data_IF_290451342329
#
_entry.id   IF_290451342329
#
_cell.length_a   1.000
_cell.length_b   1.000
_cell.length_c   1.000
_cell.angle_alpha   90.00
_cell.angle_beta   90.00
_cell.angle_gamma   90.00
#
_symmetry.space_group_name_H-M   'P 1'
#
loop_
_entity.id
_entity.type
_entity.pdbx_description
1 polymer ?
#
# COMPACT_ATOMS: atom_id res chain seq x y z
N UNK A 1 8.45 -1.06 -11.01
CA UNK A 1 7.74 0.59 -11.94
C UNK A 1 6.25 -0.36 -11.92
N UNK A 2 4.83 -0.33 -12.02
CA UNK A 2 3.32 -0.94 -12.62
C UNK A 2 3.89 -0.20 -14.03
N UNK A 3 3.41 -0.80 -14.65
CA UNK A 3 3.37 -0.26 -16.36
C UNK A 3 1.52 -0.34 -17.01
N UNK A 4 1.05 -0.49 -15.84
CA UNK A 4 -0.87 -0.77 -16.69
C UNK A 4 -1.63 -0.23 -14.98
N UNK A 5 -2.72 0.33 -15.05
CA UNK A 5 -3.56 0.66 -14.44
C UNK A 5 -3.69 0.08 -12.75
N UNK A 6 -3.05 1.29 -11.71
CA UNK A 6 -3.01 0.33 -10.20
C UNK A 6 -4.43 0.11 -9.28
N UNK A 7 -5.54 0.73 -10.17
CA UNK A 7 -6.98 -0.03 -9.85
C UNK A 7 -7.11 -1.53 -10.18
N UNK A 8 -6.19 -1.94 -10.79
CA UNK A 8 -5.96 -3.50 -11.52
C UNK A 8 -5.53 -4.59 -10.40
N UNK A 9 -4.08 -3.61 -9.07
CA UNK A 9 -3.64 -3.85 -8.62
C UNK A 9 -4.09 -4.26 -7.36
N UNK A 10 -5.01 -5.24 -7.18
CA UNK A 10 -6.05 -5.57 -6.23
C UNK A 10 -6.34 -6.68 -6.45
N UNK A 11 -7.05 -7.35 -4.86
CA UNK A 11 -7.72 -8.49 -5.00
C UNK A 11 -8.69 -8.38 -5.87
N UNK A 12 -9.51 -9.15 -6.62
CA UNK A 12 -10.62 -8.72 -7.56
C UNK A 12 -11.85 -8.69 -6.85
N UNK A 13 -11.91 -9.14 -5.54
CA UNK A 13 -13.53 -9.43 -5.11
C UNK A 13 -13.62 -7.75 -4.71
N UNK A 14 -11.96 -7.32 -4.43
CA UNK A 14 -12.46 -5.45 -3.83
C UNK A 14 -13.46 -4.75 -4.78
N UNK A 15 -13.45 -5.25 -6.32
CA UNK A 15 -14.12 -4.39 -6.86
C UNK A 15 -15.77 -4.39 -7.04
N UNK A 16 -15.98 -5.35 -6.40
CA UNK A 16 -17.46 -5.32 -5.26
C UNK A 16 -18.14 -4.80 -4.40
N UNK A 17 -16.61 -4.43 -3.41
CA UNK A 17 -16.71 -4.68 -1.90
C UNK A 17 -17.44 -3.12 -1.74
N UNK A 18 -17.49 -1.96 -3.18
CA UNK A 18 -18.43 -1.04 -2.25
C UNK A 18 -19.94 -1.03 -2.31
N UNK A 19 -20.32 -1.56 -3.48
CA UNK A 19 -22.07 -2.81 -3.68
C UNK A 19 -21.98 -3.19 -1.91
N UNK A 20 -21.23 -3.67 -1.67
CA UNK A 20 -21.60 -4.25 -0.12
C UNK A 20 -21.94 -3.24 1.08
N UNK A 21 -21.29 -1.62 1.15
CA UNK A 21 -21.11 -1.22 2.50
C UNK A 21 -22.57 -0.79 2.34
N UNK A 22 -22.52 -0.32 3.91
CA UNK A 22 -23.80 0.45 4.24
C UNK A 22 -23.96 1.56 3.70
N UNK A 23 -25.33 1.59 3.80
CA UNK A 23 -25.99 3.06 2.64
C UNK A 23 -25.65 4.06 3.57
N UNK A 24 -25.29 5.24 3.03
CA UNK A 24 -24.38 6.47 3.80
C UNK A 24 -23.31 6.36 4.22
N UNK A 25 -22.26 5.34 4.23
CA UNK A 25 -20.94 5.15 4.93
C UNK A 25 -19.94 6.24 3.61
N UNK A 26 -19.87 7.45 4.99
CA UNK A 26 -19.14 8.27 4.57
C UNK A 26 -17.75 8.57 4.76
N UNK A 27 -16.78 7.96 5.75
CA UNK A 27 -16.23 7.65 6.03
C UNK A 27 -15.79 6.01 6.34
N UNK A 28 -14.31 6.05 5.89
CA UNK A 28 -13.32 4.14 6.23
C UNK A 28 -12.35 4.72 7.08
N UNK A 29 -11.75 3.90 7.42
CA UNK A 29 -9.90 3.71 8.02
C UNK A 29 -9.85 2.60 8.07
N UNK A 30 -8.89 2.53 7.66
CA UNK A 30 -7.83 0.73 7.76
C UNK A 30 -6.66 0.97 8.02
N UNK A 31 -6.10 0.14 8.84
CA UNK A 31 -4.95 0.28 9.50
C UNK A 31 -3.38 -0.83 8.77
N UNK A 32 -2.61 -0.71 8.49
CA UNK A 32 -1.67 -1.42 8.18
C UNK A 32 -1.09 -1.88 9.39
N UNK A 33 -1.17 -3.03 9.79
CA UNK A 33 -0.47 -3.77 11.28
C UNK A 33 0.25 -5.42 10.72
N UNK A 34 1.59 -5.00 11.11
CA UNK A 34 2.19 -6.38 11.37
C UNK A 34 1.83 -7.48 12.01
N UNK A 35 1.52 -8.71 11.21
CA UNK A 35 0.73 -9.91 11.99
C UNK A 35 1.56 -10.57 13.19
N UNK A 36 2.81 -11.18 12.20
CA UNK A 36 3.75 -12.37 13.01
C UNK A 36 5.26 -12.13 11.96
N UNK A 37 5.99 -12.58 12.63
CA UNK A 37 7.51 -12.87 11.92
C UNK A 37 7.64 -14.19 11.67
N UNK A 38 8.26 -14.24 10.72
CA UNK A 38 9.00 -15.83 10.49
C UNK A 38 10.16 -15.50 10.89
N UNK A 39 10.98 -14.54 11.18
CA UNK A 39 12.35 -14.80 11.35
C UNK A 39 12.02 -15.06 13.02
N UNK A 40 13.29 -16.20 13.52
CA UNK A 40 12.95 -16.72 15.00
C UNK A 40 13.12 -15.61 15.68
N UNK A 41 12.86 -15.50 17.13
CA UNK A 41 12.77 -14.34 18.31
C UNK A 41 12.42 -12.87 17.92
N UNK A 42 12.14 -12.67 16.64
CA UNK A 42 11.50 -11.46 16.68
C UNK A 42 9.96 -11.30 16.87
N UNK A 43 9.97 -10.57 17.73
CA UNK A 43 8.54 -9.54 18.34
C UNK A 43 8.35 -7.85 17.51
N UNK A 44 9.51 -7.64 17.12
CA UNK A 44 9.41 -5.65 16.63
C UNK A 44 9.54 -6.22 14.61
N UNK A 45 9.29 -5.06 14.40
CA UNK A 45 9.50 -4.64 12.80
C UNK A 45 9.47 -3.45 12.52
N UNK A 46 10.42 -2.99 12.19
CA UNK A 46 10.96 -1.72 11.38
C UNK A 46 9.97 -1.12 10.46
N UNK A 47 9.61 0.11 11.36
CA UNK A 47 8.53 0.66 9.71
C UNK A 47 10.00 1.13 8.69
N UNK A 48 9.36 0.79 7.29
CA UNK A 48 10.38 1.13 6.35
C UNK A 48 9.68 0.71 4.96
N UNK A 49 9.77 1.76 3.71
CA UNK A 49 9.56 2.18 2.68
C UNK A 49 8.06 2.83 2.01
N UNK A 50 7.17 3.37 2.87
CA UNK A 50 6.22 4.32 2.76
C UNK A 50 6.35 5.44 2.39
N UNK A 51 7.21 6.10 1.83
CA UNK A 51 7.65 7.09 1.15
C UNK A 51 7.72 7.20 -0.30
N UNK A 52 8.49 5.82 -0.67
CA UNK A 52 8.72 4.97 -1.65
C UNK A 52 7.80 4.77 -2.11
N UNK A 53 6.72 3.75 -1.45
CA UNK A 53 5.36 3.58 -2.02
C UNK A 53 4.73 4.41 -2.17
N UNK A 54 4.24 5.64 -1.78
CA UNK A 54 3.52 6.53 -1.63
C UNK A 54 3.88 7.47 -2.94
N UNK A 55 5.23 7.73 -3.48
CA UNK A 55 5.78 8.39 -4.60
C UNK A 55 5.75 7.54 -5.95
N UNK A 56 6.27 6.39 -5.75
CA UNK A 56 6.25 5.62 -7.11
C UNK A 56 5.00 4.62 -7.70
N UNK A 57 4.14 4.61 -6.42
CA UNK A 57 2.34 3.73 -6.99
C UNK A 57 1.56 4.78 -7.02
N UNK A 58 1.34 5.93 -5.59
CA UNK A 58 0.16 6.34 -5.65
C UNK A 58 0.06 7.79 -6.11
N UNK A 59 1.40 8.19 -6.84
CA UNK A 59 1.34 9.54 -7.22
C UNK A 59 2.51 9.15 -8.55
N UNK A 60 3.29 8.53 -8.81
CA UNK A 60 3.54 8.64 -10.19
C UNK A 60 3.00 7.82 -10.92
N UNK A 61 2.68 6.59 -9.83
CA UNK A 61 1.82 5.55 -11.03
C UNK A 61 0.41 5.56 -11.22
N UNK A 62 -0.62 6.30 -10.04
CA UNK A 62 -1.76 6.89 -10.55
C UNK A 62 -1.85 8.22 -11.59
N UNK A 63 -0.66 9.06 -11.88
CA UNK A 63 -0.94 10.26 -12.90
C UNK A 63 -0.75 9.09 -13.87
N UNK A 64 0.47 8.53 -14.61
CA UNK A 64 1.21 8.37 -15.87
C UNK A 64 0.07 7.46 -15.61
N UNK A 65 -0.44 6.07 -15.03
CA UNK A 65 -1.16 4.73 -15.54
C UNK A 65 -2.79 4.86 -15.06
N UNK A 66 -3.53 6.41 -15.21
CA UNK A 66 -4.75 6.37 -14.59
C UNK A 66 -4.83 7.83 -15.25
N UNK A 67 -4.36 9.08 -14.20
CA UNK A 67 -5.29 10.00 -14.62
C UNK A 67 -4.95 10.92 -15.69
N UNK A 68 -3.26 10.22 -16.89
CA UNK A 68 -3.26 11.08 -17.42
C UNK A 68 -3.35 10.12 -18.54
N UNK A 69 -4.18 9.24 -18.68
CA UNK A 69 -4.91 8.06 -19.98
C UNK A 69 -6.23 8.76 -20.18
N UNK A 70 -6.57 8.18 -21.80
CA UNK A 70 -8.06 8.64 -21.69
C UNK A 70 -9.11 7.68 -21.28
N UNK A 71 -9.99 7.98 -20.80
CA UNK A 71 -10.93 7.04 -19.61
C UNK A 71 -11.61 6.25 -20.50
N UNK A 72 -12.12 6.70 -21.76
CA UNK A 72 -13.19 5.58 -22.57
C UNK A 72 -12.69 5.24 -23.68
N UNK A 73 -11.04 5.58 -23.89
CA UNK A 73 -10.82 4.80 -25.05
C UNK A 73 -9.73 3.53 -24.50
N UNK A 74 -8.72 3.68 -23.17
CA UNK A 74 -7.80 3.22 -22.72
C UNK A 74 -7.74 2.58 -21.44
N UNK A 75 -8.61 3.51 -19.95
CA UNK A 75 -8.63 2.90 -18.99
C UNK A 75 -10.38 1.73 -18.89
N UNK A 76 -11.01 2.25 -19.26
CA UNK A 76 -12.37 2.04 -19.14
C UNK A 76 -12.54 0.33 -20.08
N UNK A 77 -11.98 0.57 -21.26
CA UNK A 77 -11.69 -0.89 -22.04
C UNK A 77 -10.82 -2.14 -21.01
N UNK A 78 -9.80 -1.51 -20.88
CA UNK A 78 -9.01 -2.31 -19.63
C UNK A 78 -9.32 -3.26 -18.58
N UNK A 79 -10.49 -2.10 -17.92
CA UNK A 79 -10.78 -2.56 -16.40
C UNK A 79 -11.96 -3.34 -17.05
N UNK A 80 -12.67 -3.07 -18.19
CA UNK A 80 -13.85 -3.86 -18.53
C UNK A 80 -13.23 -5.30 -19.22
N UNK A 81 -12.20 -5.66 -19.56
CA UNK A 81 -11.42 -6.77 -19.96
C UNK A 81 -11.09 -7.59 -18.58
N UNK A 82 -10.43 -6.79 -17.80
CA UNK A 82 -9.56 -7.22 -16.77
C UNK A 82 -11.39 -8.19 -15.50
N UNK A 83 -12.22 -6.72 -15.17
CA UNK A 83 -13.07 -7.71 -14.43
C UNK A 83 -14.10 -9.10 -15.12
N UNK A 84 -14.16 -8.60 -16.22
CA UNK A 84 -15.21 -9.91 -17.35
C UNK A 84 -14.04 -11.11 -17.14
N UNK A 85 -12.84 -11.38 -17.22
CA UNK A 85 -12.20 -12.51 -17.46
C UNK A 85 -11.83 -12.87 -16.02
N UNK A 86 -11.96 -12.71 -14.88
CA UNK A 86 -12.30 -12.83 -13.46
C UNK A 86 -13.54 -13.15 -12.71
N UNK A 87 -13.46 -12.37 -12.57
CA UNK A 87 -15.52 -11.95 -11.92
C UNK A 87 -16.79 -12.38 -12.72
N UNK A 88 -16.31 -12.02 -13.94
CA UNK A 88 -17.53 -12.45 -14.66
C UNK A 88 -18.64 -11.12 -14.81
N UNK A 89 -18.38 -9.86 -14.36
CA UNK A 89 -19.02 -8.87 -14.72
C UNK A 89 -18.15 -7.93 -14.97
N UNK A 90 -19.06 -7.09 -15.92
CA UNK A 90 -18.00 -5.93 -17.22
C UNK A 90 -18.19 -4.22 -17.17
N UNK A 91 -19.45 -4.25 -15.96
CA UNK A 91 -20.10 -2.89 -15.60
C UNK A 91 -19.69 -2.57 -13.87
N UNK A 92 -19.18 -3.24 -13.00
CA UNK A 92 -19.11 -3.04 -11.53
C UNK A 92 -18.14 -1.94 -11.56
N UNK A 93 -18.44 -0.65 -10.82
CA UNK A 93 -17.78 0.44 -10.81
C UNK A 93 -17.38 1.30 -11.44
N UNK A 94 -17.91 1.55 -13.02
CA UNK A 94 -17.94 2.32 -13.91
C UNK A 94 -17.40 3.90 -13.65
N UNK A 95 -18.72 4.25 -13.06
CA UNK A 95 -18.89 5.48 -12.72
C UNK A 95 -18.37 6.14 -10.96
N UNK A 96 -18.27 5.01 -10.62
CA UNK A 96 -16.82 5.51 -8.87
C UNK A 96 -15.23 5.53 -10.18
N UNK A 97 -15.00 5.28 -11.31
CA UNK A 97 -14.01 4.97 -11.41
C UNK A 97 -13.81 6.35 -12.51
N UNK A 98 -14.71 6.49 -13.31
CA UNK A 98 -15.27 8.21 -13.73
C UNK A 98 -14.85 8.93 -12.60
N UNK A 99 -15.76 9.42 -12.01
CA UNK A 99 -15.92 10.28 -10.60
C UNK A 99 -14.24 10.35 -10.48
N UNK A 100 -13.34 8.68 -9.82
CA UNK A 100 -11.85 9.44 -9.41
C UNK A 100 -11.15 9.86 -10.51
N UNK A 101 -10.98 9.55 -11.59
CA UNK A 101 -10.69 9.83 -13.18
C UNK A 101 -10.63 11.55 -13.22
N UNK A 102 -12.09 11.83 -13.36
CA UNK A 102 -12.45 13.13 -13.06
C UNK A 102 -11.86 14.19 -11.83
N UNK A 103 -11.71 13.55 -11.11
CA UNK A 103 -11.11 14.61 -9.95
C UNK A 103 -9.45 14.72 -9.57
N UNK A 104 -8.54 13.53 -10.56
CA UNK A 104 -7.52 13.72 -10.85
C UNK A 104 -6.46 13.48 -9.83
N UNK A 105 -6.84 13.08 -8.51
CA UNK A 105 -5.51 12.77 -7.33
C UNK A 105 -6.66 11.73 -6.99
N UNK A 106 -5.94 11.43 -5.60
CA UNK A 106 -6.39 9.91 -4.89
C UNK A 106 -6.60 10.84 -3.56
N UNK A 107 -8.28 11.23 -3.37
CA UNK A 107 -8.63 11.47 -2.03
C UNK A 107 -8.60 10.92 -0.83
N UNK A 108 -7.19 10.95 -0.46
CA UNK A 108 -6.66 9.89 0.65
C UNK A 108 -5.76 10.90 1.61
N UNK A 109 -5.68 10.55 2.50
CA UNK A 109 -5.34 11.16 4.26
C UNK A 109 -4.15 9.84 4.41
N UNK A 110 -3.23 9.36 4.81
CA UNK A 110 -2.12 8.29 4.94
C UNK A 110 -1.48 9.00 5.97
N UNK A 111 -1.53 8.75 7.76
CA UNK A 111 -0.86 8.87 8.44
C UNK A 111 0.05 7.72 9.06
N UNK A 112 1.44 7.66 9.36
CA UNK A 112 2.14 6.55 9.52
C UNK A 112 2.71 7.20 10.75
N UNK A 113 3.75 6.36 11.63
CA UNK A 113 4.62 5.91 12.47
C UNK A 113 6.21 6.47 11.28
N UNK A 114 7.01 7.08 12.10
CA UNK A 114 8.10 7.61 11.50
C UNK A 114 8.76 5.94 10.73
N UNK A 115 9.60 6.42 9.70
CA UNK A 115 10.19 5.36 9.02
C UNK A 115 11.72 5.43 10.12
N UNK A 116 12.14 4.10 9.91
CA UNK A 116 13.01 3.80 11.22
C UNK A 116 12.53 3.53 12.23
N UNK A 117 11.52 3.57 12.88
CA UNK A 117 10.52 3.16 13.91
C UNK A 117 10.56 1.74 13.74
N UNK A 118 10.50 1.13 14.92
CA UNK A 118 10.43 -0.26 15.40
C UNK A 118 9.29 -0.34 16.43
N UNK A 119 8.77 -1.08 15.83
CA UNK A 119 7.12 -1.68 17.06
C UNK A 119 7.32 -2.88 16.84
N UNK A 120 6.67 -3.49 18.34
CA UNK A 120 5.87 -5.29 18.57
C UNK A 120 4.85 -4.92 17.29
N UNK A 121 5.12 -6.41 16.51
CA UNK A 121 3.77 -6.71 15.90
C UNK A 121 2.93 -6.67 16.85
N UNK A 122 1.27 -6.36 15.39
CA UNK A 122 0.19 -6.39 16.09
C UNK A 122 0.19 -4.44 16.76
N UNK A 123 0.89 -3.79 16.46
CA UNK A 123 0.80 -2.68 16.38
C UNK A 123 0.22 -1.83 15.29
N UNK A 124 -0.46 -1.19 15.22
CA UNK A 124 -0.77 -0.60 14.08
C UNK A 124 -0.06 0.56 13.07
N UNK A 125 1.11 0.52 12.14
CA UNK A 125 2.06 1.49 11.69
C UNK A 125 1.49 2.28 10.88
N UNK A 126 0.79 2.45 9.94
CA UNK A 126 -0.16 3.03 9.20
C UNK A 126 -1.21 3.36 9.46
N UNK A 127 -2.15 4.26 9.07
CA UNK A 127 -3.12 4.69 9.16
C UNK A 127 -3.89 5.11 7.73
N UNK A 128 -5.47 4.86 6.96
CA UNK A 128 -5.79 5.01 5.24
C UNK A 128 -6.92 5.93 6.00
N UNK A 129 -7.60 6.66 5.19
CA UNK A 129 -8.86 7.40 5.43
C UNK A 129 -9.31 7.87 3.85
N UNK A 130 -10.30 8.02 3.82
CA UNK A 130 -11.02 8.76 2.44
C UNK A 130 -11.07 10.48 3.31
N UNK A 131 -10.99 11.65 2.07
CA UNK A 131 -10.93 13.15 2.63
C UNK A 131 -12.33 12.93 1.68
N UNK A 132 -12.97 12.72 0.75
CA UNK A 132 -14.31 12.54 0.26
C UNK A 132 -15.15 11.17 0.46
N UNK A 133 -16.35 11.86 0.58
CA UNK A 133 -17.28 10.69 1.11
C UNK A 133 -17.56 9.78 -0.09
N UNK A 134 -17.00 10.24 -1.13
CA UNK A 134 -17.61 9.35 -2.65
C UNK A 134 -16.77 8.06 -2.55
N UNK A 135 -15.90 8.63 -1.74
CA UNK A 135 -14.48 7.63 -2.41
C UNK A 135 -13.97 7.06 -1.23
N UNK A 136 -14.73 6.59 0.07
CA UNK A 136 -14.65 5.47 1.00
C UNK A 136 -14.06 4.06 0.22
N UNK A 137 -14.64 3.85 -0.77
CA UNK A 137 -14.27 2.26 -1.56
C UNK A 137 -12.55 2.37 -1.94
N UNK A 138 -12.51 3.49 -2.25
CA UNK A 138 -10.52 3.64 -2.68
C UNK A 138 -10.01 2.89 -1.43
N UNK A 139 -10.34 3.44 0.00
CA UNK A 139 -9.54 3.08 1.32
C UNK A 139 -8.73 1.53 1.29
N UNK A 140 -9.56 0.58 0.75
CA UNK A 140 -9.66 -1.03 0.59
C UNK A 140 -9.00 -1.33 -0.66
N UNK A 141 -8.90 -0.26 -1.93
CA UNK A 141 -8.53 -0.93 -3.08
C UNK A 141 -7.10 -0.45 -3.21
N UNK A 142 -6.47 0.04 -2.30
CA UNK A 142 -5.11 0.16 -2.43
C UNK A 142 -4.05 -0.91 -1.82
N UNK A 143 -5.18 -1.14 -0.73
CA UNK A 143 -4.70 -2.45 0.32
C UNK A 143 -3.06 -3.80 -0.40
N UNK A 144 -3.68 -4.13 -1.32
CA UNK A 144 -3.00 -5.23 -1.85
C UNK A 144 -1.43 -4.85 -2.45
N UNK A 145 -1.32 -3.65 -2.94
CA UNK A 145 -0.08 -2.74 -3.43
C UNK A 145 0.24 -2.17 -2.33
N UNK A 146 0.08 -1.46 -1.06
CA UNK A 146 0.68 -1.71 0.24
C UNK A 146 1.21 -2.23 0.75
N UNK A 147 0.23 -3.43 1.03
CA UNK A 147 0.80 -4.72 1.94
C UNK A 147 2.28 -5.67 1.30
N UNK A 148 1.96 -5.76 -0.30
CA UNK A 148 2.93 -6.13 -0.95
C UNK A 148 4.07 -5.57 -0.73
N UNK A 149 4.24 -4.14 -1.01
CA UNK A 149 5.22 -3.33 -0.80
C UNK A 149 6.16 -3.15 0.60
N UNK A 150 5.37 -2.92 1.58
CA UNK A 150 5.70 -3.01 3.19
C UNK A 150 6.15 -4.15 3.37
N UNK A 151 5.60 -5.45 3.04
CA UNK A 151 5.84 -6.75 3.46
C UNK A 151 7.35 -7.08 3.32
N UNK A 152 7.82 -6.13 2.03
CA UNK A 152 8.98 -6.87 1.39
C UNK A 152 10.46 -5.78 1.82
N UNK A 153 9.74 -4.69 2.21
CA UNK A 153 10.49 -3.37 2.85
C UNK A 153 10.91 -3.79 4.08
N UNK A 154 9.77 -4.01 4.78
CA UNK A 154 10.07 -3.97 6.27
C UNK A 154 10.62 -5.41 6.69
N UNK A 155 10.78 -6.41 6.14
CA UNK A 155 11.30 -7.90 6.02
C UNK A 155 12.75 -7.48 5.88
N UNK A 156 13.22 -6.47 4.77
CA UNK A 156 14.75 -6.24 4.53
C UNK A 156 15.52 -5.02 5.49
N UNK A 157 14.70 -4.17 5.76
CA UNK A 157 14.87 -3.51 6.70
C UNK A 157 15.37 -4.12 8.25
N UNK A 158 14.47 -5.20 8.46
CA UNK A 158 14.45 -5.95 10.11
C UNK A 158 15.77 -7.15 9.97
N UNK A 159 15.84 -7.27 8.46
CA UNK A 159 16.99 -8.44 8.15
C UNK A 159 18.34 -7.49 8.46
N UNK A 160 18.44 -6.20 7.80
CA UNK A 160 19.55 -5.38 7.97
C UNK A 160 19.88 -5.05 9.10
N UNK A 161 19.17 -4.44 10.00
CA UNK A 161 18.92 -4.42 11.57
C UNK A 161 20.00 -5.48 12.35
N UNK A 162 19.24 -6.59 12.04
CA UNK A 162 19.72 -7.92 12.68
C UNK A 162 21.35 -7.92 12.25
N UNK A 163 21.58 -7.76 11.11
CA UNK A 163 23.14 -7.64 10.41
C UNK A 163 23.86 -7.29 11.12
N UNK A 164 23.55 -5.52 11.36
CA UNK A 164 24.20 -4.70 12.00
C UNK A 164 24.63 -5.34 13.85
N UNK A 165 23.70 -5.23 14.09
CA UNK A 165 23.94 -6.14 15.65
C UNK A 165 24.46 -7.04 15.70
N UNK A 166 24.59 -8.06 15.00
CA UNK A 166 26.07 -9.21 14.52
C UNK A 166 26.97 -8.73 14.36
N UNK A 167 26.97 -7.74 13.44
CA UNK A 167 28.88 -6.98 13.29
C UNK A 167 29.28 -6.04 14.47
N UNK A 168 28.74 -5.44 14.97
CA UNK A 168 28.80 -4.65 16.40
C UNK A 168 29.19 -5.47 17.25
N UNK A 169 28.06 -6.30 17.68
CA UNK A 169 28.76 -7.41 18.43
C UNK A 169 30.03 -8.24 18.58
N UNK A 170 30.59 -8.34 17.56
CA UNK A 170 31.76 -9.37 16.72
C UNK A 170 32.81 -8.12 17.09
N UNK A 171 32.74 -6.81 16.39
CA UNK A 171 33.40 -6.03 16.29
C UNK A 171 33.88 -5.32 17.31
N UNK A 172 32.95 -5.15 18.65
CA UNK A 172 32.93 -5.25 20.13
C UNK A 172 34.15 -5.91 20.51
N UNK A 173 33.76 -7.26 20.20
CA UNK A 173 35.21 -8.63 20.78
C UNK A 173 36.38 -8.95 20.03
N UNK A 174 36.55 -7.94 19.03
CA UNK A 174 37.54 -8.09 18.42
C UNK A 174 38.48 -6.94 17.61
N UNK A 175 37.82 -5.85 17.95
CA UNK A 175 38.74 -4.59 17.85
C UNK A 175 38.97 -4.31 18.47
N UNK A 176 40.32 -3.58 18.67
CA UNK A 176 40.54 -2.83 20.15
C UNK A 176 40.41 -0.93 19.64
N UNK A 177 40.33 -0.56 19.30
CA UNK A 177 40.11 0.62 18.58
C UNK A 177 38.98 1.17 18.27
N UNK A 178 38.70 1.97 18.58
CA UNK A 178 37.07 3.19 18.45
C UNK A 178 37.44 3.63 16.65
N UNK A 179 37.00 2.43 15.69
CA UNK A 179 36.58 2.33 14.27
C UNK A 179 35.78 2.80 14.32
N UNK A 180 35.27 4.13 13.55
CA UNK A 180 34.39 4.92 13.24
C UNK A 180 33.04 3.67 12.62
N UNK A 181 31.94 3.84 13.87
CA UNK A 181 30.52 2.77 13.63
C UNK A 181 30.33 3.44 12.80
#
# INVERSE_FOLDING_TARGET
>A
MINYNPLLCLDFYKTCHAEQYPKGLTRMVSYYTPRMSRLADTDKVTMFGLQAFIKEYLIDGFNKYFFERDFEKEILPEYKRVLGATIGTSGVGKERLLKLHNLGFLPLIINAIPEGTRTNIHVPQIEITNTLPSFVWLVNSIETMLSCTMWHTQVSAEVGYRYRQIVNKYADLTCDDDVDR
#
